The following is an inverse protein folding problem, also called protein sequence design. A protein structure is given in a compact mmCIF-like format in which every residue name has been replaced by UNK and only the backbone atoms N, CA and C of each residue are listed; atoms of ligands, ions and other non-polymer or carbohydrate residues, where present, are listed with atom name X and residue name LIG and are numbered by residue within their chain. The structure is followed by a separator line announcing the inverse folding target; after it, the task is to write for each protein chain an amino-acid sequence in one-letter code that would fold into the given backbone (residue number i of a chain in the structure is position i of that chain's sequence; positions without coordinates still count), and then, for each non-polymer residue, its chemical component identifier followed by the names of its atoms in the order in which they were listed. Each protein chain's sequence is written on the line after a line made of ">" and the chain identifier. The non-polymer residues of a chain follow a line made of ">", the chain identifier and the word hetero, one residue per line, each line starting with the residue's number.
data_IF_810814713392
#
_entry.id   IF_810814713392
#
_cell.length_a   1.000
_cell.length_b   1.000
_cell.length_c   1.000
_cell.angle_alpha   90.00
_cell.angle_beta   90.00
_cell.angle_gamma   90.00
#
_symmetry.space_group_name_H-M   'P 1'
#
loop_
_entity.id
_entity.type
_entity.pdbx_description
1 polymer ?
#
# COMPACT_ATOMS: atom_id res chain seq x y z
N UNK A 1 -15.88 -13.15 22.72
CA UNK A 1 -15.56 -12.24 21.61
C UNK A 1 -16.72 -11.10 21.61
N UNK A 2 -16.47 -10.10 21.74
CA UNK A 2 -15.53 -8.96 20.85
C UNK A 2 -14.30 -8.12 21.75
N UNK A 3 -13.39 -7.34 20.68
CA UNK A 3 -12.89 -6.38 21.15
C UNK A 3 -11.58 -6.36 20.14
N UNK A 4 -11.66 -5.91 18.88
CA UNK A 4 -10.74 -5.88 17.72
C UNK A 4 -10.98 -3.34 17.71
N UNK A 5 -9.88 -3.01 18.17
CA UNK A 5 -10.53 -1.68 17.81
C UNK A 5 -9.66 -1.24 16.67
N UNK A 6 -10.29 -0.63 15.62
CA UNK A 6 -9.43 -0.14 14.61
C UNK A 6 -9.09 1.54 14.53
N UNK A 7 -8.11 2.07 14.73
CA UNK A 7 -7.90 3.05 14.36
C UNK A 7 -8.47 4.11 13.27
N UNK A 8 -9.64 4.71 13.76
CA UNK A 8 -10.16 5.18 12.27
C UNK A 8 -9.83 7.24 12.50
N UNK A 9 -8.97 7.65 11.61
CA UNK A 9 -8.37 8.96 11.39
C UNK A 9 -9.97 10.26 12.66
N UNK A 10 -9.27 10.60 13.05
CA UNK A 10 -10.22 11.77 13.98
C UNK A 10 -10.10 13.15 13.67
N UNK A 11 -9.78 13.31 12.62
CA UNK A 11 -9.72 14.61 11.98
C UNK A 11 -11.47 14.68 11.95
N UNK A 12 -11.74 15.78 12.48
CA UNK A 12 -13.14 16.05 11.84
C UNK A 12 -12.61 16.92 10.85
N UNK A 13 -13.73 16.14 9.66
CA UNK A 13 -13.99 16.71 8.05
C UNK A 13 -15.43 17.79 8.47
N UNK A 14 -14.96 18.76 8.25
CA UNK A 14 -15.78 19.91 7.82
C UNK A 14 -15.76 20.18 6.28
N UNK A 15 -16.86 20.06 5.81
CA UNK A 15 -16.99 20.83 4.60
C UNK A 15 -17.42 22.13 4.34
N UNK A 16 -16.55 22.93 3.90
CA UNK A 16 -16.96 24.17 3.47
C UNK A 16 -17.47 24.24 2.37
N UNK A 17 -18.40 24.56 1.68
CA UNK A 17 -19.07 24.71 0.41
C UNK A 17 -18.34 25.61 -0.62
N UNK A 18 -18.24 25.78 -1.34
CA UNK A 18 -17.28 26.58 -2.30
C UNK A 18 -19.07 27.59 -2.80
N UNK A 19 -18.57 28.70 -2.94
CA UNK A 19 -19.93 29.51 -3.15
C UNK A 19 -19.57 30.13 -5.12
N UNK A 20 -18.86 29.12 -5.70
CA UNK A 20 -19.14 29.18 -7.09
C UNK A 20 -19.82 28.37 -7.65
N UNK A 21 -20.67 27.30 -6.85
CA UNK A 21 -21.48 26.30 -7.46
C UNK A 21 -22.70 26.42 -7.77
N UNK A 22 -23.07 27.06 -9.34
CA UNK A 22 -24.13 27.38 -9.67
C UNK A 22 -25.40 26.34 -9.29
N UNK A 23 -26.64 26.99 -9.00
CA UNK A 23 -28.10 26.23 -8.57
C UNK A 23 -28.29 25.21 -8.61
N UNK A 24 -28.10 24.45 -9.95
CA UNK A 24 -28.53 23.39 -10.90
C UNK A 24 -27.67 22.41 -9.89
N UNK A 25 -26.63 22.43 -9.97
CA UNK A 25 -25.74 21.66 -8.95
C UNK A 25 -25.96 20.76 -7.81
N UNK A 26 -26.49 22.61 -7.30
CA UNK A 26 -26.88 22.27 -5.68
C UNK A 26 -28.02 21.28 -4.97
N UNK A 27 -28.91 20.94 -6.33
CA UNK A 27 -29.91 20.15 -5.90
C UNK A 27 -29.73 18.75 -6.34
N UNK A 28 -28.44 18.49 -6.77
CA UNK A 28 -28.05 16.98 -6.48
C UNK A 28 -26.75 16.61 -5.64
N UNK A 29 -26.36 17.50 -5.02
CA UNK A 29 -25.55 17.23 -4.02
C UNK A 29 -26.21 16.69 -2.53
N UNK A 30 -27.52 17.32 -2.24
CA UNK A 30 -28.59 16.60 -1.75
C UNK A 30 -29.45 15.56 -1.32
N UNK A 31 -28.89 14.27 -1.85
CA UNK A 31 -29.10 12.99 -2.30
C UNK A 31 -27.55 12.12 -1.25
N UNK A 32 -27.91 11.60 -0.22
CA UNK A 32 -27.23 10.42 0.64
C UNK A 32 -25.93 9.80 -0.74
N UNK A 33 -24.89 10.12 -0.81
CA UNK A 33 -24.04 9.48 -1.47
C UNK A 33 -24.18 9.23 -3.02
N UNK A 34 -24.61 10.39 -3.90
CA UNK A 34 -24.53 10.11 -5.42
C UNK A 34 -22.74 9.40 -5.72
N UNK A 35 -22.90 8.35 -6.09
CA UNK A 35 -21.47 8.13 -5.91
C UNK A 35 -21.29 9.16 -7.69
N UNK A 36 -19.93 9.61 -7.42
CA UNK A 36 -19.74 10.13 -8.68
C UNK A 36 -19.14 9.37 -9.49
N UNK A 37 -19.80 9.00 -10.15
CA UNK A 37 -19.26 7.98 -11.86
C UNK A 37 -18.79 9.08 -12.19
N UNK A 38 -17.24 9.55 -12.06
CA UNK A 38 -16.22 10.20 -13.40
C UNK A 38 -16.59 9.56 -14.24
N UNK A 39 -17.06 9.66 -15.29
CA UNK A 39 -17.34 9.08 -16.93
C UNK A 39 -15.80 8.80 -17.03
N UNK A 40 -15.97 7.63 -18.12
CA UNK A 40 -14.61 6.67 -18.35
C UNK A 40 -14.58 7.61 -19.64
N UNK A 41 -13.41 8.64 -19.50
CA UNK A 41 -13.15 9.21 -20.40
C UNK A 41 -11.93 8.96 -21.55
N UNK A 42 -11.60 7.60 -20.95
CA UNK A 42 -10.51 7.35 -21.36
C UNK A 42 -10.26 7.15 -22.91
N UNK A 43 -11.75 7.00 -23.65
CA UNK A 43 -11.54 6.75 -25.17
C UNK A 43 -12.09 8.03 -25.63
N UNK A 44 -12.09 9.38 -25.39
CA UNK A 44 -12.25 10.25 -25.72
C UNK A 44 -11.39 10.58 -26.84
N UNK A 45 -11.96 11.73 -27.75
CA UNK A 45 -11.03 11.73 -29.45
C UNK A 45 -9.90 12.81 -28.61
N UNK A 46 -10.74 13.99 -27.45
CA UNK A 46 -9.96 14.71 -27.15
C UNK A 46 -8.38 14.90 -26.17
N UNK A 47 -8.41 13.38 -26.05
CA UNK A 47 -7.55 12.99 -24.88
C UNK A 47 -6.10 13.43 -25.11
N UNK A 48 -5.52 13.52 -26.45
CA UNK A 48 -4.51 13.72 -26.49
C UNK A 48 -3.85 15.53 -26.53
N UNK A 49 -5.05 16.18 -26.42
CA UNK A 49 -5.00 17.82 -26.29
C UNK A 49 -4.83 18.07 -24.48
N UNK A 50 -4.85 16.75 -23.58
CA UNK A 50 -5.53 17.05 -22.67
C UNK A 50 -4.08 17.26 -21.67
N UNK A 51 -3.55 18.59 -21.94
CA UNK A 51 -1.91 18.48 -21.23
C UNK A 51 -1.63 18.60 -19.91
N UNK A 52 -3.17 19.00 -19.17
CA UNK A 52 -3.04 19.27 -17.65
C UNK A 52 -3.92 18.01 -17.07
N UNK A 53 -4.15 16.90 -17.47
CA UNK A 53 -4.42 15.94 -17.43
C UNK A 53 -3.42 14.57 -17.09
N UNK A 54 -2.99 14.32 -15.22
CA UNK A 54 -2.38 13.52 -14.81
C UNK A 54 -3.09 12.16 -15.47
N UNK A 55 -2.32 11.50 -16.62
CA UNK A 55 -2.74 10.27 -17.14
C UNK A 55 -2.58 9.19 -16.02
N UNK A 56 -3.53 8.99 -15.05
CA UNK A 56 -3.20 8.32 -14.02
C UNK A 56 -3.73 6.50 -14.51
N UNK A 57 -3.25 6.16 -15.55
CA UNK A 57 -3.60 4.50 -16.27
C UNK A 57 -3.64 4.15 -14.57
N UNK A 58 -4.73 3.32 -14.47
CA UNK A 58 -5.42 2.38 -13.68
C UNK A 58 -4.35 0.88 -13.41
N UNK A 59 -3.62 0.60 -15.01
CA UNK A 59 -2.72 -0.60 -14.98
C UNK A 59 -1.61 -0.08 -14.24
N UNK A 60 -0.97 0.93 -14.45
CA UNK A 60 -0.05 1.41 -13.57
C UNK A 60 -0.05 1.77 -11.97
N UNK A 61 -1.29 1.50 -11.42
CA UNK A 61 -1.10 1.43 -10.13
C UNK A 61 -1.62 0.11 -9.15
N UNK A 62 -0.45 -0.03 -8.45
CA UNK A 62 -0.64 -1.41 -7.33
C UNK A 62 -1.17 -0.69 -6.14
N UNK A 63 -1.94 -1.68 -5.45
CA UNK A 63 -2.48 -1.82 -4.18
C UNK A 63 -1.25 -2.06 -2.72
N UNK A 64 -1.36 -0.94 -1.86
CA UNK A 64 -0.51 -1.43 -1.03
C UNK A 64 -1.48 -2.32 -0.31
N UNK A 65 -2.22 -2.23 0.83
CA UNK A 65 -2.75 -2.91 0.99
C UNK A 65 -3.68 -3.66 0.08
N UNK A 66 -3.59 -5.41 -0.03
CA UNK A 66 -3.86 -6.37 -0.85
C UNK A 66 -5.35 -6.74 -0.92
N UNK A 67 -6.57 -6.66 -1.98
CA UNK A 67 -8.02 -6.83 -1.92
C UNK A 67 -7.63 -8.67 -1.44
N UNK A 68 -6.85 -9.01 -1.83
CA UNK A 68 -6.92 -10.78 -1.45
C UNK A 68 -7.57 -11.11 0.22
N UNK A 69 -6.18 -10.43 0.84
CA UNK A 69 -6.16 -10.18 3.00
C UNK A 69 -7.65 -9.56 3.24
N UNK A 70 -8.38 -8.62 2.66
CA UNK A 70 -9.09 -8.17 3.05
C UNK A 70 -10.39 -8.24 1.98
N UNK A 71 -10.56 -9.24 1.16
CA UNK A 71 -12.16 -9.05 0.55
C UNK A 71 -12.84 -10.17 1.00
N UNK A 72 -12.75 -10.22 2.26
CA UNK A 72 -13.90 -10.72 2.85
C UNK A 72 -14.66 -9.85 4.60
N UNK A 73 -14.49 -8.44 4.49
CA UNK A 73 -14.51 -7.71 5.57
C UNK A 73 -15.33 -6.80 4.81
N UNK A 74 -16.40 -5.70 5.58
CA UNK A 74 -17.15 -5.01 5.01
C UNK A 74 -16.52 -3.64 4.29
N UNK A 75 -15.13 -3.41 4.97
CA UNK A 75 -14.20 -2.51 4.11
C UNK A 75 -13.51 -2.43 2.97
N UNK A 76 -13.75 -3.96 2.13
CA UNK A 76 -13.31 -4.36 0.91
C UNK A 76 -13.46 -2.74 -0.14
N UNK A 77 -14.31 -2.50 -0.22
CA UNK A 77 -15.10 -1.21 -1.12
C UNK A 77 -13.58 -0.10 -0.61
N UNK A 78 -13.22 0.12 0.75
CA UNK A 78 -12.20 1.09 1.02
C UNK A 78 -10.58 0.90 -0.06
N UNK A 79 -10.20 -0.57 0.13
CA UNK A 79 -9.39 -0.91 -0.77
C UNK A 79 -8.99 -0.71 -2.25
N UNK A 80 -10.24 0.11 -3.18
CA UNK A 80 -9.80 0.73 -4.15
C UNK A 80 -10.20 1.69 -4.32
N UNK A 81 -9.98 3.04 -3.09
CA UNK A 81 -9.27 4.54 -3.18
C UNK A 81 -8.05 4.47 -3.45
N UNK A 82 -7.96 5.85 -3.90
CA UNK A 82 -6.36 5.99 -3.98
C UNK A 82 -5.27 5.99 -3.18
N UNK A 83 -6.17 6.66 -2.12
CA UNK A 83 -5.13 6.63 -0.58
C UNK A 83 -4.16 5.18 -0.56
N UNK A 84 -4.99 4.12 -1.02
CA UNK A 84 -4.31 2.78 -1.05
C UNK A 84 -3.45 2.44 -2.40
N UNK A 85 -3.85 3.24 -3.65
CA UNK A 85 -2.52 2.91 -4.73
C UNK A 85 -1.56 3.53 -4.88
N UNK A 86 -0.36 3.12 -5.33
CA UNK A 86 1.06 3.83 -5.57
C UNK A 86 1.29 3.48 -7.02
N UNK A 87 2.11 4.14 -7.01
CA UNK A 87 2.87 3.97 -8.74
C UNK A 87 3.78 2.63 -8.65
N UNK A 88 3.09 1.86 -8.23
CA UNK A 88 3.77 0.28 -8.02
C UNK A 88 4.67 -0.43 -8.95
N UNK A 89 5.80 -0.91 -9.70
CA UNK A 89 5.71 -0.86 -11.44
C UNK A 89 4.90 -2.80 -11.29
N UNK A 90 4.24 -2.73 -13.14
CA UNK A 90 4.23 -4.05 -12.83
C UNK A 90 4.67 -5.02 -12.54
N UNK A 91 6.26 -5.15 -12.94
CA UNK A 91 7.20 -6.37 -12.72
C UNK A 91 7.21 -6.41 -11.41
N UNK A 92 7.32 -6.06 -10.03
CA UNK A 92 7.35 -5.68 -9.10
C UNK A 92 6.00 -6.49 -8.33
N UNK A 93 4.73 -5.89 -9.10
CA UNK A 93 3.66 -5.85 -8.47
C UNK A 93 3.13 -7.91 -8.46
N UNK A 94 3.30 -8.35 -9.70
CA UNK A 94 3.31 -9.53 -9.94
C UNK A 94 3.89 -10.57 -9.37
N UNK A 95 5.16 -9.91 -9.21
CA UNK A 95 6.11 -11.09 -8.89
C UNK A 95 6.21 -10.66 -7.03
N UNK A 96 7.63 -10.45 -6.92
CA UNK A 96 8.00 -10.83 -5.15
C UNK A 96 6.92 -9.88 -4.37
N UNK A 97 5.99 -8.58 -4.70
CA UNK A 97 4.82 -8.08 -4.22
C UNK A 97 3.63 -8.76 -3.93
N UNK A 98 3.07 -10.19 -4.89
CA UNK A 98 2.21 -10.31 -5.08
C UNK A 98 2.66 -12.43 -3.96
N UNK A 99 3.62 -12.38 -4.38
CA UNK A 99 4.19 -13.58 -4.08
C UNK A 99 4.33 -13.60 -1.98
N UNK A 100 4.70 -12.16 -1.84
CA UNK A 100 4.38 -12.02 0.14
C UNK A 100 3.37 -11.49 0.42
N UNK A 101 2.41 -11.49 -0.54
CA UNK A 101 0.57 -10.77 -0.35
C UNK A 101 0.11 -12.18 -0.16
N UNK A 102 0.67 -13.10 -0.97
CA UNK A 102 0.18 -14.97 -0.90
C UNK A 102 0.57 -15.37 -0.04
N UNK A 103 1.89 -15.85 0.63
CA UNK A 103 2.55 -16.27 1.72
C UNK A 103 2.14 -15.83 2.92
N UNK A 104 1.62 -14.49 3.10
CA UNK A 104 1.09 -13.55 4.53
C UNK A 104 -0.27 -14.40 4.38
N UNK A 105 -1.26 -14.51 3.47
CA UNK A 105 -2.51 -14.72 3.62
C UNK A 105 -2.46 -16.69 3.98
N UNK A 106 -1.62 -16.81 3.40
CA UNK A 106 -1.67 -18.68 3.27
C UNK A 106 -0.74 -18.54 4.88
N UNK A 107 -0.51 -18.16 5.72
CA UNK A 107 -0.07 -17.78 6.94
C UNK A 107 -1.19 -18.03 8.05
N UNK A 108 -1.94 -16.55 7.36
CA UNK A 108 -2.98 -15.86 8.36
C UNK A 108 -3.98 -17.07 8.53
N UNK A 109 -4.38 -18.01 6.91
CA UNK A 109 -5.67 -18.55 6.89
C UNK A 109 -5.04 -19.84 7.86
N UNK A 110 -3.66 -20.27 8.87
CA UNK A 110 -3.72 -21.38 9.76
C UNK A 110 -4.14 -20.78 10.80
N UNK A 111 -4.62 -19.32 11.32
CA UNK A 111 -5.00 -18.77 12.51
C UNK A 111 -4.42 -18.17 13.20
N UNK A 112 -2.57 -17.53 13.21
CA UNK A 112 -2.46 -16.29 13.46
C UNK A 112 -2.91 -15.26 12.86
N UNK A 113 -2.80 -13.99 14.08
CA UNK A 113 -3.41 -12.87 12.83
C UNK A 113 -2.25 -12.10 13.36
N UNK A 114 -1.79 -12.05 11.43
CA UNK A 114 -0.77 -10.65 11.07
C UNK A 114 -1.14 -9.30 11.01
N UNK A 115 -0.12 -8.64 11.65
CA UNK A 115 -0.49 -7.18 11.03
C UNK A 115 1.23 -6.34 9.95
N UNK A 116 0.21 -5.61 9.63
CA UNK A 116 1.24 -5.64 8.06
C UNK A 116 1.57 -3.84 7.97
N UNK A 117 2.04 -3.13 7.95
CA UNK A 117 2.88 -1.89 7.73
C UNK A 117 3.32 -1.71 6.29
N UNK A 118 3.35 -1.01 4.97
CA UNK A 118 3.68 -0.97 4.05
C UNK A 118 3.33 0.67 3.29
N UNK A 119 4.00 0.90 2.43
CA UNK A 119 4.03 1.86 1.57
C UNK A 119 5.21 1.91 0.75
N UNK A 120 5.28 3.21 -0.30
CA UNK A 120 6.63 3.46 -0.66
C UNK A 120 8.01 4.20 0.29
N UNK A 121 8.81 3.75 -0.56
CA UNK A 121 9.97 4.95 0.09
C UNK A 121 10.09 5.67 -1.00
N UNK A 122 10.76 6.99 -0.63
CA UNK A 122 10.94 7.99 -1.79
C UNK A 122 11.86 8.61 -1.45
N UNK A 123 12.96 9.04 -2.90
CA UNK A 123 14.68 9.38 -2.37
C UNK A 123 13.94 10.49 -1.50
N UNK A 124 15.22 10.66 -0.37
CA UNK A 124 15.17 12.17 -0.30
C UNK A 124 16.03 13.20 -1.11
N UNK A 125 15.62 14.31 -1.25
CA UNK A 125 16.04 15.07 -2.46
C UNK A 125 17.74 15.54 -2.26
N UNK A 126 18.23 14.79 -1.11
CA UNK A 126 19.33 14.80 -0.24
C UNK A 126 20.34 13.95 -0.55
N UNK A 127 20.02 12.85 -0.95
CA UNK A 127 20.75 11.59 -1.10
C UNK A 127 21.55 11.52 -2.26
N UNK A 128 23.08 11.75 -2.42
CA UNK A 128 24.07 11.69 -2.99
C UNK A 128 24.07 10.17 -3.69
N UNK A 129 24.05 10.33 -5.34
CA UNK A 129 23.19 9.34 -6.27
C UNK A 129 24.36 8.44 -6.85
N UNK A 130 25.33 8.39 -5.53
CA UNK A 130 26.31 7.17 -6.02
C UNK A 130 26.39 5.92 -5.13
N UNK A 131 24.78 5.70 -4.36
CA UNK A 131 25.00 4.26 -3.63
C UNK A 131 23.66 3.26 -4.81
N UNK A 132 24.34 2.24 -4.70
CA UNK A 132 23.54 1.21 -5.81
C UNK A 132 22.32 1.01 -5.67
N UNK A 133 21.16 1.60 -5.15
CA UNK A 133 19.86 1.85 -4.84
C UNK A 133 19.33 3.21 -5.39
N UNK A 134 18.35 3.49 -6.35
CA UNK A 134 17.74 4.48 -6.72
C UNK A 134 16.57 4.42 -5.00
N UNK A 135 16.73 5.88 -4.34
CA UNK A 135 15.90 5.78 -2.83
C UNK A 135 14.29 5.59 -3.08
N UNK A 136 14.05 5.01 -4.28
CA UNK A 136 12.49 5.12 -4.75
C UNK A 136 12.45 3.34 -5.00
N UNK A 137 11.43 3.31 -3.69
CA UNK A 137 11.11 1.79 -3.65
C UNK A 137 9.79 1.41 -2.58
N UNK A 138 9.83 0.01 -2.34
CA UNK A 138 8.22 -0.09 -1.30
C UNK A 138 8.87 -1.19 -0.17
N UNK A 139 8.20 -0.99 0.85
CA UNK A 139 8.74 -1.54 1.92
C UNK A 139 7.36 -2.42 2.13
N UNK A 140 7.08 -3.06 2.82
CA UNK A 140 6.53 -4.38 3.81
C UNK A 140 7.09 -4.84 4.68
N UNK A 141 6.31 -4.78 6.15
CA UNK A 141 6.50 -4.96 7.22
C UNK A 141 5.97 -6.53 7.78
N UNK A 142 5.66 -7.15 8.16
CA UNK A 142 4.72 -8.11 8.92
C UNK A 142 4.94 -8.44 10.06
N UNK A 143 4.36 -8.35 11.17
CA UNK A 143 4.34 -9.26 12.46
C UNK A 143 3.31 -9.93 12.58
N UNK A 144 3.62 -10.46 13.60
CA UNK A 144 2.43 -11.63 14.39
C UNK A 144 2.31 -10.85 15.83
N UNK A 145 2.47 -10.04 16.50
CA UNK A 145 2.64 -9.11 17.93
C UNK A 145 3.54 -9.42 18.83
N UNK A 146 4.30 -10.18 17.99
CA UNK A 146 5.68 -10.53 18.91
C UNK A 146 6.98 -10.03 18.09
N UNK A 147 7.00 -10.76 16.60
CA UNK A 147 8.23 -10.63 16.07
C UNK A 147 7.64 -9.75 14.90
N UNK A 148 8.70 -9.12 14.00
CA UNK A 148 8.90 -8.45 13.03
C UNK A 148 9.43 -9.00 11.58
N UNK A 149 9.06 -9.07 10.61
CA UNK A 149 9.65 -9.28 9.55
C UNK A 149 9.34 -8.04 8.45
N UNK A 150 10.41 -7.95 7.99
CA UNK A 150 10.71 -6.45 6.80
C UNK A 150 11.01 -7.38 5.97
N UNK A 151 10.85 -6.03 4.77
CA UNK A 151 11.03 -6.75 3.22
C UNK A 151 11.11 -5.11 2.36
N UNK A 152 12.02 -4.97 1.78
CA UNK A 152 12.54 -4.16 1.12
C UNK A 152 12.52 -4.02 -0.47
N UNK A 153 11.51 -3.33 -1.19
CA UNK A 153 11.78 -3.34 -2.85
C UNK A 153 12.30 -2.75 -3.30
N UNK A 154 13.05 -2.82 -4.81
CA UNK A 154 13.45 -2.06 -5.48
C UNK A 154 12.59 -1.97 -6.35
N UNK A 155 11.93 -1.01 -7.17
CA UNK A 155 11.40 -0.47 -8.15
C UNK A 155 11.51 -0.84 -9.28
N UNK A 156 13.19 -1.23 -9.85
CA UNK A 156 13.52 -1.94 -10.95
C UNK A 156 13.77 -3.36 -10.58
N UNK A 157 12.74 -4.16 -9.50
CA UNK A 157 12.96 -5.54 -9.28
C UNK A 157 12.51 -6.70 -10.51
N UNK A 158 13.03 -7.40 -11.38
CA UNK A 158 12.95 -8.23 -11.69
C UNK A 158 11.71 -9.27 -11.32
N UNK A 159 11.04 -9.43 -12.11
CA UNK A 159 9.19 -10.32 -11.70
C UNK A 159 9.53 -11.55 -11.25
N UNK A 160 10.37 -12.37 -11.69
CA UNK A 160 11.19 -13.95 -11.45
C UNK A 160 11.54 -13.83 -9.73
N UNK A 161 12.14 -12.64 -9.54
CA UNK A 161 12.42 -12.49 -8.28
C UNK A 161 11.75 -12.58 -7.19
N UNK A 162 11.97 -13.49 -5.67
CA UNK A 162 11.94 -14.05 -4.70
C UNK A 162 11.37 -13.30 -3.85
N UNK A 163 10.33 -13.03 -3.18
CA UNK A 163 10.59 -12.39 -2.13
C UNK A 163 11.43 -12.41 -0.79
N UNK A 164 11.61 -13.83 -0.51
CA UNK A 164 12.59 -13.81 0.30
C UNK A 164 13.99 -13.25 0.23
N UNK A 165 14.17 -13.35 -1.41
CA UNK A 165 15.55 -12.27 -1.36
C UNK A 165 15.85 -10.88 -1.28
N UNK A 166 14.08 -10.44 -0.84
CA UNK A 166 14.16 -8.38 -0.18
C UNK A 166 14.46 -8.55 0.96
N UNK A 167 14.72 -9.62 2.08
CA UNK A 167 14.13 -9.55 3.50
C UNK A 167 15.56 -8.11 3.92
N UNK A 168 14.79 -7.42 4.64
CA UNK A 168 16.28 -6.57 5.16
C UNK A 168 15.54 -6.51 6.65
N UNK A 169 16.25 -5.96 7.11
CA UNK A 169 16.55 -5.31 8.57
C UNK A 169 15.63 -4.39 9.22
N UNK A 170 14.88 -4.14 10.43
CA UNK A 170 13.93 -3.55 10.88
C UNK A 170 14.17 -1.50 11.11
N UNK A 171 15.84 -1.77 11.21
CA UNK A 171 16.11 -0.28 11.26
C UNK A 171 16.23 0.08 10.23
N UNK A 172 17.30 -0.80 9.01
CA UNK A 172 17.02 -0.24 7.14
C UNK A 172 15.92 0.44 6.87
N UNK A 173 14.64 -0.58 7.36
CA UNK A 173 13.23 0.02 6.48
C UNK A 173 12.77 0.93 7.44
N UNK A 174 12.96 1.68 9.12
CA UNK A 174 12.63 2.39 9.56
C UNK A 174 13.87 3.83 9.18
N UNK A 175 14.79 3.41 9.10
CA UNK A 175 15.81 4.89 8.87
C UNK A 175 15.24 5.24 6.99
N UNK A 176 15.05 4.22 5.95
CA UNK A 176 15.06 4.54 5.00
C UNK A 176 13.32 5.34 5.19
N UNK A 177 12.28 5.00 5.91
CA UNK A 177 11.15 5.92 5.54
C UNK A 177 10.75 7.09 6.39
N UNK A 178 12.02 7.12 7.67
CA UNK A 178 11.90 8.00 8.62
C UNK A 178 10.86 7.52 9.84
N UNK A 179 10.30 6.33 10.29
CA UNK A 179 9.22 5.94 10.70
C UNK A 179 9.79 5.10 11.58
N UNK A 180 9.27 5.12 12.80
CA UNK A 180 9.17 3.91 14.00
C UNK A 180 8.40 2.89 13.58
N UNK A 181 8.59 1.69 12.98
CA UNK A 181 7.77 0.71 13.15
C UNK A 181 7.59 -0.44 14.05
N UNK A 182 6.45 -0.69 14.40
CA UNK A 182 5.74 -1.22 15.60
C UNK A 182 6.51 -0.89 16.98
N UNK A 183 6.17 0.36 17.39
CA UNK A 183 7.03 0.66 18.24
C UNK A 183 6.94 0.07 19.87
N UNK A 184 5.93 -0.61 20.36
CA UNK A 184 5.62 -1.70 21.34
C UNK A 184 5.76 -2.75 21.37
N UNK A 185 6.83 -3.33 19.89
CA UNK A 185 7.43 -5.05 19.86
C UNK A 185 8.95 -4.99 21.01
N UNK A 186 9.07 -5.93 21.98
CA UNK A 186 10.34 -5.74 22.26
C UNK A 186 11.20 -6.95 20.91
N UNK A 187 10.82 -7.56 20.32
CA UNK A 187 11.55 -8.26 19.15
C UNK A 187 11.72 -7.88 17.92
N UNK A 188 12.85 -6.53 17.67
CA UNK A 188 12.88 -6.67 16.47
C UNK A 188 13.63 -7.21 14.98
N UNK A 189 13.34 -8.18 15.56
CA UNK A 189 13.66 -9.04 14.13
C UNK A 189 13.25 -10.51 14.40
N UNK A 190 12.16 -11.53 14.03
CA UNK A 190 12.01 -12.49 14.24
C UNK A 190 12.72 -13.68 13.19
N UNK A 191 13.40 -14.58 13.67
CA UNK A 191 13.82 -15.79 12.46
C UNK A 191 12.57 -16.83 12.21
N UNK A 192 11.39 -16.87 13.37
CA UNK A 192 10.28 -17.63 13.28
C UNK A 192 9.82 -17.47 12.16
N UNK A 193 8.61 -16.25 12.58
CA UNK A 193 8.33 -15.53 11.39
C UNK A 193 8.94 -15.27 10.15
N UNK A 194 10.31 -14.97 9.46
CA UNK A 194 10.30 -14.96 8.41
C UNK A 194 10.23 -16.89 8.28
N UNK A 195 10.76 -17.51 8.42
CA UNK A 195 10.73 -19.07 8.49
C UNK A 195 9.05 -19.51 8.14
N UNK A 196 8.19 -19.20 9.02
CA UNK A 196 7.10 -19.46 8.79
C UNK A 196 6.76 -18.22 7.33
N UNK A 197 6.85 -17.66 7.00
CA UNK A 197 6.21 -16.66 5.72
C UNK A 197 7.51 -17.39 4.85
N UNK A 198 8.00 -18.51 4.82
CA UNK A 198 8.56 -19.67 4.27
C UNK A 198 10.14 -18.90 3.43
N UNK A 199 10.82 -17.94 4.05
CA UNK A 199 11.93 -17.79 3.77
C UNK A 199 13.17 -18.36 4.84
N UNK A 200 13.20 -19.89 4.70
CA UNK A 200 13.96 -20.74 5.36
C UNK A 200 15.22 -21.20 4.18
N UNK A 201 15.79 -21.36 4.93
CA UNK A 201 17.04 -22.09 3.65
C UNK A 201 16.64 -23.63 3.32
N UNK A 202 16.30 -23.72 2.28
CA UNK A 202 16.03 -24.89 1.77
C UNK A 202 17.20 -25.70 0.90
#
# INVERSE_FOLDING_TARGET
>A
MPDSVGVASLLPRYWLEDELLDAEVRLQISLPAANFVQPDLSGAQDREYRISEVQLVSEDRGRLAPLTSFAGTPYWAELNLLSNMSALPQPLRVGAWSGLDQAINELAALGPTLYVVTGPITADDDRDTDTKGNGIGFFKAVSDGENVATFLFDVGLPPHTHFCAQLSRLETVESAVSLTLFPGIESRQGRELISLLGCGNR
#
